data_IF_054224641843
#
_entry.id   IF_054224641843
#
_cell.length_a   1.000
_cell.length_b   1.000
_cell.length_c   1.000
_cell.angle_alpha   90.00
_cell.angle_beta   90.00
_cell.angle_gamma   90.00
#
_symmetry.space_group_name_H-M   'P 1'
#
loop_
_entity.id
_entity.type
_entity.pdbx_description
1 polymer ?
#
# COMPACT_ATOMS: atom_id res chain seq x y z
N UNK A 1 -32.52 20.95 -17.61
CA UNK A 1 -31.44 20.50 -17.75
C UNK A 1 -30.42 20.34 -16.04
N UNK A 2 -30.48 19.19 -15.91
CA UNK A 2 -29.62 18.57 -14.60
C UNK A 2 -28.15 19.16 -14.69
N UNK A 3 -27.96 19.84 -14.24
CA UNK A 3 -26.11 20.13 -13.61
C UNK A 3 -25.86 18.74 -12.80
N UNK A 4 -25.03 17.99 -13.60
CA UNK A 4 -24.16 16.77 -12.32
C UNK A 4 -22.98 17.53 -12.25
N UNK A 5 -22.90 17.64 -10.89
CA UNK A 5 -22.01 17.98 -10.59
C UNK A 5 -20.85 17.21 -10.53
N UNK A 6 -19.97 17.39 -11.08
CA UNK A 6 -18.65 16.27 -11.18
C UNK A 6 -18.48 15.03 -10.20
N UNK A 7 -19.44 14.41 -10.09
CA UNK A 7 -18.48 12.76 -9.35
C UNK A 7 -17.38 12.31 -10.32
N UNK A 8 -16.13 12.71 -9.71
CA UNK A 8 -15.23 11.59 -9.92
C UNK A 8 -14.92 10.42 -9.13
N UNK A 9 -16.09 9.47 -9.67
CA UNK A 9 -15.86 8.18 -9.20
C UNK A 9 -14.41 7.85 -10.21
N UNK A 10 -12.82 7.72 -9.18
CA UNK A 10 -11.94 7.11 -10.15
C UNK A 10 -11.82 6.03 -10.21
N UNK A 11 -12.71 4.93 -11.17
CA UNK A 11 -11.95 3.60 -11.27
C UNK A 11 -10.98 3.70 -12.30
N UNK A 12 -9.85 3.34 -12.00
CA UNK A 12 -8.77 3.63 -12.28
C UNK A 12 -8.46 2.45 -13.59
N UNK A 13 -8.85 1.00 -13.45
CA UNK A 13 -8.62 -0.23 -13.72
C UNK A 13 -9.55 -1.82 -13.17
N UNK A 14 -9.20 -2.69 -13.52
CA UNK A 14 -9.47 -3.80 -13.17
C UNK A 14 -8.61 -5.24 -13.87
N UNK A 15 -8.62 -6.39 -12.72
CA UNK A 15 -8.20 -7.36 -13.03
C UNK A 15 -9.26 -8.53 -12.93
N UNK A 16 -9.27 -9.36 -13.90
CA UNK A 16 -9.93 -10.88 -14.12
C UNK A 16 -8.93 -11.94 -13.93
N UNK A 17 -9.45 -12.34 -12.46
CA UNK A 17 -8.59 -13.29 -11.89
C UNK A 17 -9.51 -14.22 -11.67
N UNK A 18 -9.17 -15.83 -11.60
CA UNK A 18 -10.20 -17.19 -11.21
C UNK A 18 -11.39 -16.73 -11.94
N UNK A 19 -11.63 -16.60 -12.88
CA UNK A 19 -12.98 -15.75 -13.65
C UNK A 19 -13.60 -14.69 -12.83
N UNK A 20 -13.58 -14.04 -11.94
CA UNK A 20 -14.00 -13.15 -11.38
C UNK A 20 -13.29 -11.56 -11.37
N UNK A 21 -13.81 -10.57 -11.48
CA UNK A 21 -13.54 -9.31 -12.62
C UNK A 21 -12.94 -8.26 -11.25
N UNK A 22 -11.81 -7.75 -10.50
CA UNK A 22 -11.95 -6.88 -9.24
C UNK A 22 -11.15 -5.94 -10.00
N UNK A 23 -12.10 -5.00 -9.21
CA UNK A 23 -12.08 -3.13 -9.69
C UNK A 23 -10.95 -2.30 -8.83
N UNK A 24 -10.00 -1.54 -9.10
CA UNK A 24 -9.51 -1.24 -9.05
C UNK A 24 -9.08 0.17 -9.21
N UNK A 25 -9.77 1.21 -7.57
CA UNK A 25 -9.79 2.13 -7.67
C UNK A 25 -8.65 3.14 -7.03
N UNK A 26 -8.63 4.58 -7.50
CA UNK A 26 -7.62 5.23 -7.01
C UNK A 26 -8.09 6.76 -6.61
N UNK A 27 -7.23 6.76 -5.18
CA UNK A 27 -8.04 8.11 -4.43
C UNK A 27 -9.46 7.94 -4.21
N UNK A 28 -9.84 6.21 -3.50
CA UNK A 28 -11.02 6.53 -3.49
C UNK A 28 -11.98 6.67 -2.45
N UNK A 29 -13.04 7.25 -2.63
CA UNK A 29 -14.29 7.56 -1.52
C UNK A 29 -14.55 6.28 -0.87
N UNK A 30 -15.33 7.06 0.16
CA UNK A 30 -15.80 5.73 1.01
C UNK A 30 -16.80 4.46 0.23
N UNK A 31 -17.59 5.15 -0.53
CA UNK A 31 -18.80 3.71 -1.50
C UNK A 31 -17.51 3.41 -2.37
N UNK A 32 -16.33 3.89 -2.95
CA UNK A 32 -15.42 2.92 -3.48
C UNK A 32 -14.72 1.55 -2.89
N UNK A 33 -14.70 2.57 -1.64
CA UNK A 33 -13.80 0.96 -0.33
C UNK A 33 -14.86 -0.32 -0.08
N UNK A 34 -16.35 0.64 0.06
CA UNK A 34 -17.43 -0.87 0.26
C UNK A 34 -17.59 -1.42 -0.62
N UNK A 35 -17.23 -0.96 -2.08
CA UNK A 35 -17.22 -1.90 -3.04
C UNK A 35 -16.07 -3.16 -3.54
N UNK A 36 -15.21 -2.37 -2.73
CA UNK A 36 -14.06 -3.58 -3.11
C UNK A 36 -13.73 -4.32 -1.47
N UNK A 37 -14.65 -3.50 -0.65
CA UNK A 37 -14.56 -5.13 0.70
C UNK A 37 -15.95 -6.06 0.41
N UNK A 38 -16.91 -5.65 -0.15
CA UNK A 38 -17.90 -5.92 -0.23
C UNK A 38 -17.80 -7.12 -1.59
N UNK A 39 -16.78 -7.14 -2.35
CA UNK A 39 -16.68 -7.73 -4.04
C UNK A 39 -17.15 -9.20 -3.33
N UNK A 40 -17.97 -9.56 -4.53
CA UNK A 40 -18.38 -10.85 -4.35
C UNK A 40 -17.76 -11.98 -5.18
N UNK A 41 -17.09 -13.46 -4.12
CA UNK A 41 -16.13 -13.90 -4.70
C UNK A 41 -15.07 -13.45 -4.28
N UNK A 42 -14.58 -12.07 -3.54
CA UNK A 42 -13.61 -11.76 -3.29
C UNK A 42 -13.38 -12.01 -1.63
N UNK A 43 -11.90 -11.95 -1.44
CA UNK A 43 -11.68 -11.74 0.33
C UNK A 43 -11.95 -10.69 1.09
N UNK A 44 -13.00 -10.93 1.98
CA UNK A 44 -13.06 -9.42 2.71
C UNK A 44 -12.47 -8.62 3.38
N UNK A 45 -11.44 -8.14 2.76
CA UNK A 45 -10.55 -7.14 2.88
C UNK A 45 -10.04 -6.04 1.69
N UNK A 46 -9.44 -5.08 2.09
CA UNK A 46 -8.70 -4.15 0.96
C UNK A 46 -7.03 -3.99 1.14
N UNK A 47 -6.98 -4.48 -0.19
CA UNK A 47 -5.09 -4.32 0.14
C UNK A 47 -5.26 -2.72 -0.80
N UNK A 48 -3.84 -2.19 -0.72
CA UNK A 48 -3.74 -1.02 -1.15
C UNK A 48 -2.46 -0.78 -1.21
N UNK A 49 -1.94 0.12 -2.04
CA UNK A 49 -0.32 0.53 -2.82
C UNK A 49 -1.12 2.39 -2.93
N UNK A 50 0.32 2.54 -1.65
CA UNK A 50 0.37 4.40 -1.39
C UNK A 50 1.49 4.74 -2.40
N UNK A 51 1.36 5.45 -3.62
CA UNK A 51 2.71 6.11 -4.46
C UNK A 51 2.81 7.46 -4.07
N UNK A 52 3.80 7.98 -3.67
CA UNK A 52 3.97 9.28 -2.41
C UNK A 52 4.34 10.44 -3.37
N UNK A 53 5.70 10.29 -4.35
CA UNK A 53 5.38 11.45 -5.73
C UNK A 53 4.57 11.84 -6.04
N UNK A 54 3.56 11.27 -6.37
CA UNK A 54 2.19 11.37 -7.23
C UNK A 54 0.63 11.20 -6.39
N UNK A 55 1.08 11.09 -4.92
CA UNK A 55 -0.11 11.54 -4.14
C UNK A 55 -1.08 10.17 -4.40
N UNK A 56 -1.06 9.30 -5.06
CA UNK A 56 -1.74 8.32 -5.35
C UNK A 56 -2.12 6.87 -4.27
N UNK A 57 -3.59 6.39 -3.60
CA UNK A 57 -3.54 5.78 -3.16
C UNK A 57 -4.58 4.55 -4.02
N UNK A 58 -3.78 3.53 -4.47
CA UNK A 58 -4.95 2.66 -5.06
C UNK A 58 -5.59 1.54 -4.22
N UNK A 59 -6.96 1.78 -4.33
CA UNK A 59 -7.27 0.10 -3.23
C UNK A 59 -7.78 -1.17 -4.45
N UNK A 60 -7.68 -1.88 -3.90
CA UNK A 60 -8.42 -3.82 -4.29
C UNK A 60 -8.40 -4.61 -4.01
N UNK A 61 -9.35 -5.50 -3.98
CA UNK A 61 -9.82 -6.72 -3.33
C UNK A 61 -8.63 -7.41 -2.59
N UNK A 62 -8.70 -7.63 -1.58
CA UNK A 62 -7.83 -8.87 -0.73
C UNK A 62 -7.48 -10.19 -1.74
N UNK A 63 -8.09 -10.87 -2.48
CA UNK A 63 -7.92 -11.59 -3.27
C UNK A 63 -6.74 -11.19 -4.67
N UNK A 64 -6.79 -9.87 -4.74
CA UNK A 64 -5.99 -9.21 -5.83
C UNK A 64 -4.65 -9.20 -4.85
N UNK A 65 -3.57 -10.24 -4.87
CA UNK A 65 -1.87 -9.42 -4.66
C UNK A 65 -1.66 -8.30 -4.94
N UNK A 66 -0.83 -7.57 -4.62
CA UNK A 66 0.00 -6.68 -4.98
C UNK A 66 1.03 -6.94 -5.82
N UNK A 67 1.78 -7.96 -6.04
CA UNK A 67 2.35 -8.04 -7.60
C UNK A 67 1.15 -8.02 -8.87
N UNK A 68 0.54 -8.65 -8.30
CA UNK A 68 -0.19 -8.24 -9.43
C UNK A 68 -0.80 -7.23 -10.10
N UNK A 69 -1.10 -5.96 -9.02
CA UNK A 69 -1.37 -4.47 -8.86
C UNK A 69 -0.56 -4.43 -10.18
N UNK A 70 0.84 -4.54 -9.31
CA UNK A 70 2.13 -4.06 -9.34
C UNK A 70 2.51 -3.84 -11.27
N UNK A 71 2.41 -5.25 -11.16
CA UNK A 71 2.23 -5.77 -12.77
C UNK A 71 1.23 -5.06 -13.63
N UNK A 72 0.10 -5.17 -13.41
CA UNK A 72 -0.54 -4.38 -14.11
C UNK A 72 -0.85 -2.92 -14.33
N UNK A 73 -0.54 -2.07 -13.40
CA UNK A 73 -0.41 -0.51 -12.90
C UNK A 73 0.93 -0.37 -13.44
N UNK A 74 2.12 -0.63 -13.55
CA UNK A 74 3.71 -0.35 -13.60
C UNK A 74 4.03 -1.15 -14.14
N UNK A 75 3.76 -1.73 -15.32
CA UNK A 75 4.35 -2.90 -15.73
C UNK A 75 5.92 -3.14 -15.33
N UNK A 76 5.92 -3.36 -13.67
CA UNK A 76 7.59 -3.51 -13.43
C UNK A 76 7.55 -4.83 -12.56
N UNK A 77 8.39 -5.03 -12.23
CA UNK A 77 8.66 -6.20 -10.99
C UNK A 77 8.32 -5.67 -9.45
N UNK A 78 7.14 -6.70 -8.56
CA UNK A 78 6.55 -6.13 -7.93
C UNK A 78 8.01 -6.03 -6.65
N UNK A 79 9.13 -6.49 -6.65
CA UNK A 79 10.09 -5.72 -6.07
C UNK A 79 10.40 -4.07 -5.70
N UNK A 80 10.00 -3.07 -6.94
CA UNK A 80 9.28 -1.47 -6.91
C UNK A 80 9.54 -1.25 -5.73
N UNK A 81 8.53 -2.13 -4.73
CA UNK A 81 7.27 -1.80 -3.61
C UNK A 81 8.62 -1.78 -2.49
N UNK A 82 9.36 -2.00 -2.60
CA UNK A 82 10.59 -2.06 -1.42
C UNK A 82 12.06 -1.10 -2.23
N UNK A 83 11.73 -0.59 -2.96
CA UNK A 83 12.97 0.38 -3.93
C UNK A 83 12.36 2.25 -3.36
N UNK A 84 13.29 2.48 -2.20
CA UNK A 84 12.94 4.00 -2.20
C UNK A 84 13.00 4.79 -3.41
N UNK A 85 13.59 4.67 -4.54
CA UNK A 85 13.08 5.75 -5.75
C UNK A 85 11.59 5.57 -6.51
N UNK A 86 11.32 4.34 -5.86
CA UNK A 86 9.45 4.11 -6.14
C UNK A 86 8.18 5.26 -5.49
N UNK A 87 9.18 4.83 -4.39
CA UNK A 87 8.86 6.05 -3.32
C UNK A 87 7.06 5.00 -2.93
N UNK A 88 7.26 3.68 -2.93
CA UNK A 88 5.58 2.91 -2.80
C UNK A 88 5.13 2.68 -1.01
N UNK A 89 4.45 2.41 -0.83
CA UNK A 89 3.91 1.59 0.23
C UNK A 89 3.14 0.96 0.14
N UNK A 90 2.90 -0.20 0.69
CA UNK A 90 1.76 -1.44 0.37
C UNK A 90 1.13 -1.35 2.17
N UNK A 91 -0.17 -2.09 1.99
CA UNK A 91 -0.80 -2.89 3.26
C UNK A 91 -1.86 -3.39 3.07
N UNK A 92 -2.39 -3.70 4.01
CA UNK A 92 -3.83 -4.23 3.95
C UNK A 92 -4.87 -3.77 4.85
N UNK A 93 -6.18 -3.70 4.59
CA UNK A 93 -7.15 -3.31 5.71
C UNK A 93 -8.00 -4.82 5.94
N UNK A 94 -8.06 -5.46 6.87
CA UNK A 94 -8.88 -6.43 7.19
C UNK A 94 -10.46 -6.37 8.17
N UNK A 95 -10.33 -5.01 7.92
CA UNK A 95 -11.88 -5.00 9.00
C UNK A 95 -13.05 -3.75 7.98
N UNK A 96 -14.31 -3.60 7.77
CA UNK A 96 -14.68 -2.68 7.56
C UNK A 96 -14.81 -1.32 8.25
N UNK A 97 -14.16 -1.27 8.69
CA UNK A 97 -13.42 0.29 9.50
C UNK A 97 -12.98 0.95 8.63
N UNK A 98 -12.37 0.40 7.41
CA UNK A 98 -10.86 1.16 6.56
C UNK A 98 -9.73 1.59 7.18
N UNK A 99 -9.45 0.63 8.50
CA UNK A 99 -7.96 1.21 9.32
C UNK A 99 -6.93 -0.01 8.89
N UNK A 100 -6.08 0.68 8.69
CA UNK A 100 -4.76 -0.25 8.20
C UNK A 100 -4.47 -1.32 9.18
N UNK A 101 -4.05 -2.52 8.98
CA UNK A 101 -3.91 -3.61 10.21
C UNK A 101 -2.95 -4.23 10.04
N UNK A 102 -2.08 -4.29 8.37
CA UNK A 102 -0.99 -4.64 8.43
C UNK A 102 -0.31 -4.33 6.93
N UNK A 103 1.25 -4.96 6.84
CA UNK A 103 1.74 -4.44 5.49
C UNK A 103 3.21 -6.08 5.17
N UNK A 104 2.62 -6.75 4.40
CA UNK A 104 3.39 -7.33 3.97
C UNK A 104 5.13 -7.31 3.72
N UNK A 105 5.05 -5.90 3.35
CA UNK A 105 6.68 -5.37 3.23
C UNK A 105 7.13 -4.82 3.91
N UNK A 106 6.93 -4.46 5.41
CA UNK A 106 7.62 -3.96 6.40
C UNK A 106 7.94 -5.02 7.11
N UNK A 107 7.97 -5.99 6.81
CA UNK A 107 8.55 -7.12 7.57
C UNK A 107 10.33 -7.19 7.52
N UNK A 108 11.18 -6.92 8.71
CA UNK A 108 12.79 -7.26 8.39
C UNK A 108 13.09 -8.16 7.53
N UNK A 109 12.92 -9.37 7.73
CA UNK A 109 13.00 -10.50 6.60
C UNK A 109 12.80 -9.96 5.01
N UNK A 110 11.32 -9.71 4.95
CA UNK A 110 10.77 -9.27 3.71
C UNK A 110 12.23 -7.94 3.15
N UNK A 111 12.30 -7.07 4.06
CA UNK A 111 13.10 -6.08 3.64
C UNK A 111 14.46 -6.38 3.39
N UNK A 112 14.50 -7.25 4.03
CA UNK A 112 16.04 -7.68 3.91
C UNK A 112 16.70 -8.73 2.81
N UNK A 113 15.47 -9.49 2.01
CA UNK A 113 15.63 -10.23 1.01
C UNK A 113 15.08 -9.86 -0.34
N UNK A 114 14.08 -8.70 -0.46
CA UNK A 114 13.85 -8.03 -1.33
C UNK A 114 14.11 -6.69 -1.69
N UNK A 115 14.70 -5.76 -0.68
CA UNK A 115 14.85 -4.32 -1.45
C UNK A 115 16.19 -4.19 -1.62
N UNK A 116 17.10 -4.16 -2.76
CA UNK A 116 18.36 -3.68 -3.51
C UNK A 116 19.49 -2.90 -1.89
N UNK A 117 18.68 -1.65 -1.42
CA UNK A 117 19.30 -1.13 -0.28
C UNK A 117 18.27 -0.99 0.44
N UNK A 118 17.75 -1.82 1.75
CA UNK A 118 17.35 -2.41 2.77
C UNK A 118 17.50 -0.58 3.71
N UNK A 119 18.36 -0.45 3.72
CA UNK A 119 18.72 0.80 4.60
C UNK A 119 18.35 1.94 3.96
N UNK A 120 18.15 2.41 2.92
CA UNK A 120 17.48 3.43 1.81
C UNK A 120 16.30 3.75 1.93
N UNK A 121 16.19 1.95 1.96
CA UNK A 121 14.23 1.89 2.21
C UNK A 121 13.62 2.58 3.57
N UNK A 122 14.09 2.03 4.66
CA UNK A 122 13.84 2.40 5.70
C UNK A 122 13.79 4.09 5.72
N UNK A 123 15.03 4.38 5.78
CA UNK A 123 14.99 6.03 5.36
C UNK A 123 13.87 6.91 5.15
N UNK A 124 13.58 6.57 3.50
CA UNK A 124 12.93 6.80 3.10
C UNK A 124 11.31 6.47 3.68
N UNK A 125 10.82 5.45 3.82
CA UNK A 125 9.73 5.64 4.65
C UNK A 125 9.61 6.31 6.25
N UNK A 126 10.75 6.64 7.04
CA UNK A 126 10.92 7.16 8.03
C UNK A 126 10.71 9.03 8.12
N UNK A 127 11.31 8.98 6.75
CA UNK A 127 11.49 10.40 6.28
C UNK A 127 9.87 11.06 5.65
N UNK A 128 9.50 10.51 4.82
CA UNK A 128 8.09 10.62 4.41
C UNK A 128 6.96 10.71 5.23
N UNK A 129 6.29 11.89 5.30
CA UNK A 129 5.08 12.39 5.34
C UNK A 129 3.77 11.26 4.73
N UNK A 130 3.12 10.78 5.48
CA UNK A 130 2.40 9.44 5.30
C UNK A 130 1.13 10.18 5.19
N UNK A 131 0.91 10.92 6.37
CA UNK A 131 -0.62 11.36 6.91
C UNK A 131 -1.45 12.00 5.44
N UNK A 132 -1.03 11.99 4.30
CA UNK A 132 -1.67 12.39 3.58
C UNK A 132 -2.83 10.93 2.53
N UNK A 133 -2.52 9.84 3.50
CA UNK A 133 -3.36 8.26 3.27
C UNK A 133 -4.50 8.89 3.79
N UNK A 134 -4.85 9.79 4.95
CA UNK A 134 -5.66 9.95 5.83
C UNK A 134 -7.27 10.34 5.37
N UNK A 135 -7.20 11.30 4.56
CA UNK A 135 -7.91 11.74 3.82
C UNK A 135 -8.57 10.29 3.04
N UNK A 136 -8.34 9.58 2.52
CA UNK A 136 -9.00 7.88 1.99
C UNK A 136 -9.15 7.22 3.01
N UNK A 137 -8.17 6.71 3.48
CA UNK A 137 -8.63 5.83 5.02
C UNK A 137 -7.74 5.81 6.06
N UNK A 138 -8.15 4.90 7.10
CA UNK A 138 -7.62 4.94 8.63
C UNK A 138 -6.02 4.80 8.98
N UNK A 139 -5.00 5.66 8.54
CA UNK A 139 -3.95 5.10 8.65
C UNK A 139 -2.76 5.41 9.37
N UNK A 140 -2.71 7.03 10.01
CA UNK A 140 -1.49 7.08 10.84
C UNK A 140 -1.79 6.74 12.29
N UNK A 141 -3.04 6.24 12.79
CA UNK A 141 -2.86 5.66 14.10
C UNK A 141 -1.95 4.36 14.46
N UNK A 142 -2.16 3.54 13.26
CA UNK A 142 -1.37 2.17 12.53
C UNK A 142 -0.09 3.01 12.30
N UNK A 143 0.17 3.97 11.80
CA UNK A 143 1.79 4.17 11.53
C UNK A 143 2.40 4.52 12.40
N UNK A 144 1.96 5.49 13.27
CA UNK A 144 2.65 6.12 14.08
C UNK A 144 2.60 5.41 15.48
N UNK A 145 1.53 4.64 15.91
CA UNK A 145 1.64 3.74 16.91
C UNK A 145 2.02 2.17 16.90
N UNK A 146 2.49 1.43 15.77
CA UNK A 146 2.63 0.12 15.40
C UNK A 146 4.18 0.21 14.48
N UNK A 147 3.80 1.22 13.51
CA UNK A 147 5.18 1.26 12.33
C UNK A 147 6.63 1.95 12.75
N UNK A 148 6.11 3.02 12.98
CA UNK A 148 7.37 3.56 13.20
C UNK A 148 8.19 3.22 14.33
N UNK A 149 7.64 2.77 15.55
CA UNK A 149 8.32 1.98 16.55
C UNK A 149 9.28 1.08 15.93
N UNK A 150 8.57 -0.38 15.46
CA UNK A 150 9.04 -1.29 14.55
C UNK A 150 10.23 -0.83 13.63
N UNK A 151 9.73 0.04 12.55
CA UNK A 151 11.25 0.47 11.12
C UNK A 151 12.27 0.94 12.29
N UNK A 152 12.25 1.88 12.96
CA UNK A 152 12.98 2.62 13.93
C UNK A 152 14.31 1.15 14.65
N UNK A 153 13.34 0.88 15.00
CA UNK A 153 14.28 -0.62 15.61
C UNK A 153 14.67 -1.46 14.49
N UNK A 154 14.11 -2.17 13.34
CA UNK A 154 14.85 -2.17 12.39
C UNK A 154 16.32 -1.52 11.53
N UNK A 155 16.17 0.07 11.30
CA UNK A 155 16.84 0.47 11.07
C UNK A 155 17.92 0.17 11.49
N UNK A 156 17.82 0.54 13.30
CA UNK A 156 19.22 0.52 13.94
C UNK A 156 20.01 -0.77 14.19
N UNK A 157 19.03 -1.83 13.73
CA UNK A 157 19.47 -2.93 13.74
C UNK A 157 20.56 -3.41 12.11
N UNK A 158 19.63 -2.59 11.15
CA UNK A 158 20.52 -2.78 10.08
C UNK A 158 21.81 -1.87 10.01
N UNK A 159 21.79 -0.51 10.81
CA UNK A 159 23.47 -0.08 11.09
C UNK A 159 24.11 -0.47 11.63
N UNK A 160 23.84 -1.47 12.84
CA UNK A 160 24.66 -2.92 13.39
C UNK A 160 25.57 -3.30 12.53
N UNK A 161 24.52 -4.19 11.42
CA UNK A 161 24.87 -4.90 10.92
C UNK A 161 25.98 -4.83 9.88
N UNK A 162 25.56 -3.07 9.29
CA UNK A 162 26.31 -2.81 8.58
C UNK A 162 27.99 -2.50 9.47
N UNK A 163 28.28 -1.80 10.58
CA UNK A 163 29.10 -1.71 11.19
C UNK A 163 29.87 -2.28 11.45
N UNK A 164 29.51 -3.93 11.65
CA UNK A 164 30.18 -5.33 11.83
C UNK A 164 30.63 -5.97 10.49
N UNK A 165 30.38 -5.62 9.37
CA UNK A 165 31.03 -5.85 7.90
C UNK A 165 31.85 -5.07 7.19
N UNK A 166 32.28 -3.91 8.15
CA UNK A 166 33.06 -3.33 7.49
C UNK A 166 34.71 -2.90 8.15
#
# INVERSE_FOLDING_TARGET
MIKIRNFKEEFYDGIKRWNDYHEIFVNPTKKELDIVYHEVGGHQSIRFLAKNDTKKLYVFNGSLLHIHVIQKLFNANWRIMVDPQYQMLGGSIENNHYEVTDSDTLYKGNIKEYSINPYMYLKFLLKTDWSWIDNYIIFSPWWEIKMIPNLKKQLEEFEKELENND
#
